data_IF_241729504881
#
_entry.id   IF_241729504881
#
_cell.length_a   1.000
_cell.length_b   1.000
_cell.length_c   1.000
_cell.angle_alpha   90.00
_cell.angle_beta   90.00
_cell.angle_gamma   90.00
#
_symmetry.space_group_name_H-M   'P 1'
#
loop_
_entity.id
_entity.type
_entity.pdbx_description
1 polymer ?
#
# COMPACT_ATOMS: atom_id res chain seq x y z
N UNK A 1 56.96 16.44 6.77
CA UNK A 1 56.40 15.56 5.55
C UNK A 1 54.86 15.89 5.79
N UNK A 2 54.02 16.46 4.77
CA UNK A 2 52.61 16.55 5.03
C UNK A 2 51.85 16.12 4.04
N UNK A 3 50.98 15.12 4.09
CA UNK A 3 50.10 14.47 3.07
C UNK A 3 48.53 15.10 3.32
N UNK A 4 48.70 16.20 2.09
CA UNK A 4 47.24 16.59 1.55
C UNK A 4 46.85 15.04 0.61
N UNK A 5 45.67 14.42 1.08
CA UNK A 5 44.98 13.64 0.04
C UNK A 5 43.02 14.91 -0.32
N UNK A 6 43.94 14.91 -1.59
CA UNK A 6 42.41 15.58 -2.43
C UNK A 6 40.92 15.51 -2.42
N UNK A 7 39.82 16.01 -2.35
CA UNK A 7 38.62 15.59 -2.95
C UNK A 7 38.34 15.43 -4.08
N UNK A 8 38.27 14.61 -5.25
CA UNK A 8 37.61 14.72 -6.09
C UNK A 8 36.46 14.46 -6.79
N UNK A 9 35.38 15.27 -6.73
CA UNK A 9 33.92 15.33 -7.34
C UNK A 9 34.13 15.19 -8.91
N UNK A 10 33.15 14.32 -9.28
CA UNK A 10 33.08 14.08 -10.43
C UNK A 10 31.65 14.38 -10.72
N UNK A 11 31.33 15.37 -11.45
CA UNK A 11 30.24 16.03 -12.39
C UNK A 11 29.39 15.43 -13.72
N UNK A 12 28.16 15.43 -13.58
CA UNK A 12 27.74 15.06 -14.31
C UNK A 12 27.68 15.19 -15.61
N UNK A 13 26.68 13.93 -16.75
CA UNK A 13 27.10 14.81 -18.29
C UNK A 13 25.50 14.12 -18.73
N UNK A 14 24.85 15.15 -19.65
CA UNK A 14 23.77 15.39 -19.78
C UNK A 14 24.17 14.86 -21.45
N UNK A 15 22.92 14.29 -22.07
CA UNK A 15 23.03 14.19 -23.43
C UNK A 15 23.60 13.79 -24.89
N UNK A 16 23.16 12.54 -25.57
CA UNK A 16 22.22 12.59 -26.19
C UNK A 16 22.56 11.34 -27.13
N UNK A 17 21.39 10.30 -27.58
CA UNK A 17 20.79 10.35 -28.94
C UNK A 17 19.37 9.47 -29.08
N UNK A 18 18.57 10.08 -29.99
CA UNK A 18 17.77 9.17 -30.17
C UNK A 18 17.86 8.71 -31.43
N UNK A 19 17.69 7.05 -31.73
CA UNK A 19 17.40 6.91 -32.73
C UNK A 19 16.37 5.56 -32.84
N UNK A 20 15.40 6.50 -33.70
CA UNK A 20 13.94 5.56 -33.75
C UNK A 20 14.39 4.62 -34.69
N UNK A 21 14.26 3.63 -34.82
CA UNK A 21 13.71 2.59 -35.58
C UNK A 21 12.72 2.11 -35.71
N UNK A 22 11.94 1.48 -36.72
CA UNK A 22 10.62 1.05 -37.23
C UNK A 22 10.60 -0.21 -36.42
N UNK A 23 9.57 0.08 -35.30
CA UNK A 23 8.93 -1.16 -34.80
C UNK A 23 8.02 -2.24 -36.23
N UNK A 24 9.03 -3.09 -35.87
CA UNK A 24 8.34 -4.46 -36.84
C UNK A 24 7.34 -5.55 -36.69
N UNK A 25 6.01 -5.26 -36.91
CA UNK A 25 5.38 -6.20 -36.04
C UNK A 25 5.12 -7.16 -35.77
N UNK A 26 5.85 -8.17 -34.80
CA UNK A 26 5.45 -9.55 -34.88
C UNK A 26 6.53 -9.93 -32.78
N UNK A 27 6.07 -9.54 -31.67
CA UNK A 27 6.05 -9.96 -30.78
C UNK A 27 4.70 -9.65 -30.17
N UNK A 28 4.11 -10.67 -29.88
CA UNK A 28 3.30 -10.98 -28.74
C UNK A 28 4.12 -11.00 -27.78
N UNK A 29 4.62 -10.28 -26.81
CA UNK A 29 5.31 -10.99 -25.64
C UNK A 29 4.04 -10.89 -24.58
N UNK A 30 3.49 -12.36 -24.71
CA UNK A 30 2.80 -13.46 -23.09
C UNK A 30 3.34 -12.24 -22.37
N UNK A 31 1.98 -11.87 -21.92
CA UNK A 31 1.73 -11.36 -20.61
C UNK A 31 0.91 -12.18 -19.63
N UNK A 32 1.53 -13.04 -20.02
CA UNK A 32 0.75 -14.66 -18.71
C UNK A 32 1.52 -14.56 -17.65
N UNK A 33 0.08 -14.22 -16.67
CA UNK A 33 0.31 -14.20 -15.16
C UNK A 33 1.26 -14.74 -14.66
N UNK A 34 2.55 -14.47 -14.22
CA UNK A 34 3.46 -15.07 -13.61
C UNK A 34 3.24 -14.81 -12.09
N UNK A 35 1.81 -14.48 -11.51
CA UNK A 35 1.72 -14.55 -10.51
C UNK A 35 0.84 -15.58 -9.70
N UNK A 36 0.49 -16.49 -10.63
CA UNK A 36 -0.27 -17.45 -9.71
C UNK A 36 1.06 -18.82 -9.66
N UNK A 37 1.59 -18.80 -10.36
CA UNK A 37 2.77 -19.94 -9.90
C UNK A 37 3.91 -19.37 -8.97
N UNK A 38 4.23 -18.02 -8.55
CA UNK A 38 5.22 -17.70 -7.70
C UNK A 38 4.41 -17.50 -6.19
N UNK A 39 2.91 -17.80 -6.16
CA UNK A 39 2.28 -18.13 -4.76
C UNK A 39 2.78 -19.55 -4.18
N UNK A 40 3.05 -20.56 -4.71
CA UNK A 40 3.06 -21.35 -3.39
C UNK A 40 4.79 -21.11 -2.67
N UNK A 41 5.75 -20.75 -4.02
CA UNK A 41 7.29 -20.95 -3.25
C UNK A 41 6.87 -19.73 -2.55
N UNK A 42 6.38 -18.36 -2.33
CA UNK A 42 5.71 -17.28 -1.25
C UNK A 42 5.39 -18.11 -0.20
N UNK A 43 4.87 -19.06 -0.22
CA UNK A 43 4.47 -19.22 1.36
C UNK A 43 5.36 -19.89 1.81
N UNK A 44 6.27 -20.79 1.63
CA UNK A 44 7.54 -21.01 2.08
C UNK A 44 8.92 -19.95 2.46
N UNK A 45 8.46 -19.35 1.45
CA UNK A 45 9.95 -18.24 2.13
C UNK A 45 9.99 -17.64 2.59
N UNK A 46 11.18 -17.43 3.54
CA UNK A 46 11.17 -16.75 4.32
C UNK A 46 12.25 -15.66 4.15
N UNK A 47 11.91 -14.41 4.13
CA UNK A 47 13.00 -13.29 4.34
C UNK A 47 14.42 -13.27 5.17
N UNK A 48 15.48 -13.16 4.30
CA UNK A 48 16.82 -13.15 5.24
C UNK A 48 16.59 -12.23 6.12
N UNK A 49 17.27 -12.43 7.17
CA UNK A 49 16.96 -11.76 8.59
C UNK A 49 17.51 -9.87 7.96
N UNK A 50 18.76 -9.94 7.35
CA UNK A 50 18.96 -8.17 6.95
C UNK A 50 17.33 -7.72 5.92
N UNK A 51 17.27 -8.15 4.93
CA UNK A 51 15.99 -7.65 4.46
C UNK A 51 15.10 -8.00 5.21
N UNK A 52 14.43 -8.47 6.15
CA UNK A 52 13.75 -8.39 7.11
C UNK A 52 13.70 -7.48 7.71
N UNK A 53 14.95 -7.23 8.51
CA UNK A 53 15.33 -5.79 9.30
C UNK A 53 14.78 -4.73 8.48
N UNK A 54 15.79 -4.59 7.64
CA UNK A 54 15.51 -3.02 6.55
C UNK A 54 13.32 -3.36 5.97
N UNK A 55 13.24 -4.27 6.10
CA UNK A 55 11.48 -3.73 5.62
C UNK A 55 10.72 -3.69 7.38
N UNK A 56 11.23 -4.29 8.43
CA UNK A 56 10.66 -3.80 9.65
C UNK A 56 10.95 -2.07 9.83
N UNK A 57 12.01 -1.33 9.66
CA UNK A 57 12.63 -0.34 9.53
C UNK A 57 11.82 0.69 8.68
N UNK A 58 11.60 0.54 7.23
CA UNK A 58 11.04 0.88 6.32
C UNK A 58 9.56 1.03 7.38
N UNK A 59 8.85 0.50 7.64
CA UNK A 59 7.47 0.27 8.09
C UNK A 59 7.41 1.08 9.25
N UNK A 60 8.82 0.61 10.08
CA UNK A 60 8.56 2.08 11.04
C UNK A 60 8.29 3.48 10.94
N UNK A 61 9.53 3.81 10.06
CA UNK A 61 9.63 5.35 9.49
C UNK A 61 8.11 5.59 8.64
N UNK A 62 7.65 4.89 7.82
CA UNK A 62 6.39 5.05 7.42
C UNK A 62 5.32 5.51 8.51
N UNK A 63 5.25 4.39 9.64
CA UNK A 63 4.59 4.72 10.86
C UNK A 63 4.61 6.22 10.89
N UNK A 64 5.93 6.65 11.55
CA UNK A 64 6.02 7.60 11.99
C UNK A 64 5.95 8.90 11.25
N UNK A 65 5.86 8.54 9.82
CA UNK A 65 5.26 9.55 8.69
C UNK A 65 3.61 9.58 8.86
N UNK A 66 3.24 8.79 8.37
CA UNK A 66 1.43 8.72 9.40
C UNK A 66 1.19 9.51 10.17
N UNK A 67 1.94 9.23 11.39
CA UNK A 67 1.28 10.39 13.10
C UNK A 67 1.69 11.30 12.52
N UNK A 68 3.15 11.34 11.79
CA UNK A 68 3.18 12.87 11.83
C UNK A 68 2.24 13.90 10.85
N UNK A 69 1.79 13.31 9.77
CA UNK A 69 0.54 13.47 8.71
C UNK A 69 -0.81 13.87 9.58
N UNK A 70 -1.09 12.83 10.07
CA UNK A 70 -2.25 12.96 10.58
C UNK A 70 -2.27 14.01 12.25
N UNK A 71 -1.39 14.05 12.58
CA UNK A 71 -1.02 15.30 13.78
C UNK A 71 -0.83 16.48 12.86
N UNK A 72 -0.37 16.99 11.74
CA UNK A 72 -0.58 17.88 11.10
C UNK A 72 -2.08 18.37 10.22
N UNK A 73 -3.35 17.48 10.27
CA UNK A 73 -4.28 17.78 9.92
C UNK A 73 -5.04 17.83 11.25
N UNK A 74 -4.66 18.09 12.54
CA UNK A 74 -4.90 18.38 13.74
C UNK A 74 -6.25 18.06 14.08
N UNK A 75 -7.04 18.89 14.80
CA UNK A 75 -8.24 17.96 15.42
C UNK A 75 -9.05 18.25 14.22
N UNK A 76 -8.79 18.53 12.84
CA UNK A 76 -9.58 18.32 11.75
C UNK A 76 -10.60 17.32 11.39
N UNK A 77 -9.82 16.08 11.92
CA UNK A 77 -10.53 14.81 12.09
C UNK A 77 -11.08 14.62 13.09
N UNK A 78 -11.32 15.83 14.42
CA UNK A 78 -12.79 15.92 14.51
C UNK A 78 -13.61 17.42 14.31
N UNK A 79 -13.02 18.15 13.44
CA UNK A 79 -14.18 19.03 12.90
C UNK A 79 -13.66 19.69 12.22
N UNK A 80 -13.89 19.79 10.95
CA UNK A 80 -13.95 20.76 9.68
C UNK A 80 -15.13 20.28 8.72
N UNK A 81 -16.13 21.64 8.44
CA UNK A 81 -17.11 21.33 7.59
C UNK A 81 -16.23 21.29 5.97
N UNK A 82 -16.88 20.38 5.21
CA UNK A 82 -16.88 20.11 3.90
C UNK A 82 -17.14 21.45 3.09
N UNK A 83 -16.44 21.26 1.74
CA UNK A 83 -16.71 22.59 0.52
C UNK A 83 -15.61 22.12 -0.17
N UNK A 84 -15.92 21.12 -0.89
CA UNK A 84 -15.37 20.63 -2.23
C UNK A 84 -17.11 20.38 -2.84
N UNK A 85 -16.65 20.16 -4.57
CA UNK A 85 -17.64 19.82 -5.56
C UNK A 85 -17.22 19.30 -6.65
N UNK A 86 -17.66 17.83 -7.14
CA UNK A 86 -18.23 17.97 -8.52
C UNK A 86 -19.63 17.02 -7.98
N UNK A 87 -20.57 16.90 -7.70
CA UNK A 87 -21.60 16.05 -8.14
C UNK A 87 -22.72 16.59 -7.66
N UNK A 88 -24.14 16.83 -7.84
CA UNK A 88 -24.60 17.74 -7.20
C UNK A 88 -26.23 16.74 -6.61
N UNK A 89 -26.24 17.33 -5.11
CA UNK A 89 -27.41 17.21 -4.46
C UNK A 89 -27.63 18.05 -3.35
N UNK A 90 -26.79 18.83 -2.96
CA UNK A 90 -26.67 19.85 -1.52
C UNK A 90 -27.59 18.99 -0.54
N UNK A 91 -27.21 17.76 -0.32
CA UNK A 91 -27.68 17.44 0.88
C UNK A 91 -26.44 17.15 2.17
N UNK A 92 -26.88 18.26 2.43
CA UNK A 92 -25.92 18.64 4.62
C UNK A 92 -25.75 17.22 4.98
N UNK A 93 -24.34 16.76 5.31
CA UNK A 93 -23.57 14.87 5.55
C UNK A 93 -24.68 15.43 7.11
N UNK A 94 -25.46 13.85 7.49
CA UNK A 94 -25.78 13.89 8.61
C UNK A 94 -25.16 13.06 9.90
N UNK A 95 -23.96 12.78 9.43
CA UNK A 95 -22.66 12.31 10.08
C UNK A 95 -21.14 13.27 9.90
N UNK A 96 -20.22 13.04 11.03
CA UNK A 96 -19.07 13.40 10.63
C UNK A 96 -19.09 13.50 8.97
N UNK A 97 -18.63 14.03 8.71
CA UNK A 97 -17.86 13.84 7.00
C UNK A 97 -16.18 14.23 6.73
N UNK A 98 -15.55 12.65 6.72
CA UNK A 98 -14.32 12.66 6.41
C UNK A 98 -13.54 12.34 4.88
N UNK A 99 -14.69 12.78 3.95
CA UNK A 99 -14.35 12.93 2.43
C UNK A 99 -13.41 13.44 2.17
N UNK A 100 -12.91 14.63 2.51
CA UNK A 100 -11.53 15.33 2.50
C UNK A 100 -9.91 14.91 3.38
N UNK A 101 -10.34 14.90 4.44
CA UNK A 101 -9.39 14.19 5.50
C UNK A 101 -8.92 12.65 5.00
N UNK A 102 -9.85 12.00 5.09
CA UNK A 102 -9.54 10.37 4.87
C UNK A 102 -9.29 10.28 2.97
N UNK A 103 -9.21 11.07 2.16
CA UNK A 103 -9.25 10.95 0.66
C UNK A 103 -7.81 11.98 0.93
N UNK A 104 -7.34 12.48 1.89
CA UNK A 104 -5.47 13.12 1.48
C UNK A 104 -4.70 12.35 2.35
N UNK A 105 -5.63 12.00 3.60
CA UNK A 105 -4.79 10.13 4.09
C UNK A 105 -4.19 9.24 3.24
N UNK A 106 -5.89 9.08 1.95
CA UNK A 106 -5.09 8.01 1.48
C UNK A 106 -4.06 7.69 0.16
N UNK A 107 -4.37 9.44 -0.37
CA UNK A 107 -3.25 9.90 -1.30
C UNK A 107 -2.49 9.65 -1.02
N UNK A 108 -1.76 10.06 0.60
CA UNK A 108 -0.50 10.04 0.76
C UNK A 108 0.37 8.63 1.06
N UNK A 109 -0.90 7.76 1.59
CA UNK A 109 -0.44 6.30 1.92
C UNK A 109 -0.14 5.50 0.30
N UNK A 110 -1.08 6.25 -0.50
CA UNK A 110 -0.24 5.68 -1.61
C UNK A 110 1.01 5.96 -2.11
N UNK A 111 1.57 7.48 -2.00
CA UNK A 111 2.51 7.88 -2.16
C UNK A 111 3.68 6.91 -1.48
N UNK A 112 3.33 6.27 -0.30
CA UNK A 112 4.07 6.13 0.49
C UNK A 112 4.13 4.60 0.09
N UNK A 113 3.27 3.98 -0.78
CA UNK A 113 3.60 3.15 -1.54
C UNK A 113 4.63 2.82 -2.75
N UNK A 114 5.06 3.85 -3.40
CA UNK A 114 6.08 4.03 -4.30
C UNK A 114 7.33 4.16 -3.36
N UNK A 115 7.06 4.20 -2.26
CA UNK A 115 8.55 3.97 -1.58
C UNK A 115 8.91 2.67 -1.40
N UNK A 116 8.21 1.94 -0.85
CA UNK A 116 7.82 0.54 -0.82
C UNK A 116 8.37 -0.14 -2.01
N UNK A 117 7.52 -0.09 -2.90
CA UNK A 117 7.68 -0.85 -4.49
C UNK A 117 9.51 -0.47 -4.77
N UNK A 118 9.61 0.87 -4.95
CA UNK A 118 10.73 1.14 -5.27
C UNK A 118 12.08 0.59 -4.33
N UNK A 119 11.73 0.04 -3.38
CA UNK A 119 12.84 -0.94 -2.08
C UNK A 119 12.22 -2.47 -3.05
N UNK A 120 11.32 -2.56 -3.37
CA UNK A 120 11.22 -4.03 -2.66
C UNK A 120 12.29 -4.39 -4.58
N UNK A 121 11.59 -3.51 -5.94
CA UNK A 121 12.25 -3.39 -7.00
C UNK A 121 13.43 -3.71 -7.52
N UNK A 122 14.25 -2.96 -6.18
CA UNK A 122 15.78 -3.03 -6.03
C UNK A 122 16.17 -4.38 -5.37
N UNK A 123 15.20 -4.96 -4.43
CA UNK A 123 15.52 -6.67 -3.94
C UNK A 123 15.96 -7.33 -5.24
N UNK A 124 14.65 -7.25 -5.92
CA UNK A 124 13.58 -8.01 -7.22
C UNK A 124 15.22 -8.33 -8.13
N UNK A 125 16.06 -6.70 -8.68
CA UNK A 125 16.66 -6.55 -9.34
C UNK A 125 18.45 -7.22 -9.04
N UNK A 126 18.26 -7.09 -8.23
CA UNK A 126 19.58 -6.69 -7.31
C UNK A 126 20.25 -9.24 -7.65
N UNK A 127 19.25 -9.62 -7.38
CA UNK A 127 19.15 -10.84 -7.14
C UNK A 127 19.89 -11.44 -8.85
N UNK A 128 20.71 -12.20 -8.55
CA UNK A 128 21.57 -13.17 -9.67
C UNK A 128 20.04 -14.42 -9.88
N UNK A 129 19.32 -14.73 -9.15
CA UNK A 129 18.57 -15.63 -9.31
C UNK A 129 16.69 -15.00 -9.69
N UNK A 130 16.41 -15.17 -10.49
CA UNK A 130 15.12 -13.83 -10.92
C UNK A 130 13.91 -14.22 -10.09
N UNK A 131 13.89 -15.48 -10.26
CA UNK A 131 12.95 -16.02 -8.97
C UNK A 131 13.15 -15.65 -7.62
N UNK A 132 14.20 -16.10 -7.14
CA UNK A 132 14.22 -15.68 -5.83
C UNK A 132 14.04 -14.37 -5.98
N UNK A 133 14.89 -13.29 -6.80
CA UNK A 133 14.31 -11.93 -6.30
C UNK A 133 12.89 -11.83 -6.37
N UNK A 134 12.19 -12.24 -7.34
CA UNK A 134 10.90 -11.89 -7.21
C UNK A 134 10.10 -12.22 -5.71
N UNK A 135 10.17 -13.42 -5.52
CA UNK A 135 10.03 -14.20 -4.04
C UNK A 135 10.07 -12.93 -3.02
N UNK A 136 11.63 -12.99 -2.69
CA UNK A 136 12.17 -11.66 -1.97
C UNK A 136 11.19 -10.39 -1.80
N UNK A 137 11.61 -9.91 -3.06
CA UNK A 137 10.60 -8.29 -3.54
C UNK A 137 8.89 -8.67 -2.72
N UNK A 138 8.29 -9.43 -3.01
CA UNK A 138 7.13 -10.03 -2.79
C UNK A 138 6.78 -10.31 -1.03
N UNK A 139 8.17 -11.28 -0.55
CA UNK A 139 7.66 -10.63 1.03
C UNK A 139 8.13 -9.77 1.78
N UNK A 140 8.90 -9.10 0.91
CA UNK A 140 9.38 -7.54 1.74
C UNK A 140 7.86 -7.10 1.48
N UNK A 141 7.72 -6.73 0.96
CA UNK A 141 6.15 -5.77 0.53
C UNK A 141 5.05 -6.65 1.56
N UNK A 142 5.34 -7.49 1.33
CA UNK A 142 3.71 -8.24 2.96
C UNK A 142 4.80 -7.72 4.05
N UNK A 143 5.84 -7.84 4.61
CA UNK A 143 6.35 -7.57 5.76
C UNK A 143 5.86 -5.92 6.01
N UNK A 144 5.89 -5.42 5.10
CA UNK A 144 6.12 -3.86 5.33
C UNK A 144 4.58 -4.06 5.89
N UNK A 145 3.64 -4.17 4.58
CA UNK A 145 2.29 -3.95 4.85
C UNK A 145 1.51 -4.01 5.66
N UNK A 146 1.92 -5.71 6.37
CA UNK A 146 1.70 -6.28 7.07
C UNK A 146 1.81 -5.24 8.62
N UNK A 147 3.10 -5.01 8.96
CA UNK A 147 3.47 -3.78 10.01
C UNK A 147 2.45 -2.71 9.97
N UNK A 148 2.51 -2.33 8.99
CA UNK A 148 1.47 -0.78 8.77
C UNK A 148 0.02 -1.17 9.38
N UNK A 149 -0.75 -2.03 8.88
CA UNK A 149 -2.03 -2.61 8.56
C UNK A 149 -2.32 -3.31 10.62
N UNK A 150 -1.71 -3.98 10.99
CA UNK A 150 -2.22 -4.58 11.60
C UNK A 150 -3.10 -3.81 13.00
N UNK A 151 -3.22 -4.77 14.08
CA UNK A 151 -4.07 -3.70 14.64
C UNK A 151 -3.04 -2.50 15.94
N UNK A 152 -3.49 -2.05 16.06
CA UNK A 152 -3.06 -0.77 17.12
C UNK A 152 -1.81 -0.52 16.40
N UNK A 153 -1.68 -0.62 15.14
CA UNK A 153 -0.58 -0.19 13.74
C UNK A 153 -1.19 1.47 13.45
N UNK A 154 -0.45 2.32 12.51
CA UNK A 154 -1.00 3.51 12.26
C UNK A 154 -1.96 3.69 11.08
N UNK A 155 -2.00 2.50 10.78
CA UNK A 155 -3.12 2.01 9.56
C UNK A 155 -4.50 1.25 10.03
N UNK A 156 -4.89 0.88 11.38
CA UNK A 156 -5.56 0.36 12.29
C UNK A 156 -6.76 1.17 12.42
N UNK A 157 -7.63 1.91 11.38
CA UNK A 157 -8.43 2.88 11.04
C UNK A 157 -9.96 1.96 11.59
N UNK A 158 -9.91 1.16 11.92
CA UNK A 158 -11.13 0.54 12.90
C UNK A 158 -11.03 1.18 14.14
N UNK A 159 -9.79 0.97 14.61
CA UNK A 159 -9.49 1.32 16.29
C UNK A 159 -9.54 2.92 16.05
N UNK A 160 -8.90 3.95 15.07
CA UNK A 160 -8.63 4.88 14.92
C UNK A 160 -9.94 5.66 15.18
N UNK A 161 -11.06 5.30 14.55
CA UNK A 161 -12.21 5.59 14.29
C UNK A 161 -13.49 5.45 15.00
N UNK A 162 -13.43 3.86 15.55
CA UNK A 162 -14.29 2.82 16.11
C UNK A 162 -14.85 2.44 15.47
N UNK A 163 -15.04 0.67 15.57
CA UNK A 163 -15.31 -0.10 14.59
C UNK A 163 -16.92 0.43 14.23
N UNK A 164 -17.95 0.74 15.08
CA UNK A 164 -19.42 1.10 14.99
C UNK A 164 -20.24 2.48 14.90
N UNK A 165 -18.59 3.34 14.73
CA UNK A 165 -18.92 5.22 14.79
C UNK A 165 -19.72 5.02 13.19
N UNK A 166 -20.41 5.37 13.12
CA UNK A 166 -20.29 6.51 11.52
C UNK A 166 -20.26 7.13 10.87
N UNK A 167 -19.73 7.87 9.88
CA UNK A 167 -18.80 8.40 9.05
C UNK A 167 -19.55 8.57 7.81
N UNK A 168 -19.99 10.18 7.32
CA UNK A 168 -19.76 10.17 5.78
C UNK A 168 -18.47 10.47 5.18
N UNK A 169 -18.33 9.81 4.01
CA UNK A 169 -17.55 9.91 3.01
C UNK A 169 -17.80 9.90 1.70
N UNK A 170 -17.66 9.86 0.60
CA UNK A 170 -17.94 10.24 -0.94
C UNK A 170 -19.50 10.20 -0.68
N UNK A 171 -20.16 10.77 0.01
CA UNK A 171 -21.39 10.45 0.30
C UNK A 171 -22.30 9.22 0.73
N UNK A 172 -21.39 8.46 1.17
CA UNK A 172 -21.30 7.44 1.89
C UNK A 172 -21.91 7.36 2.92
N UNK A 173 -22.78 6.20 3.50
CA UNK A 173 -22.52 6.48 5.13
C UNK A 173 -21.57 5.21 6.15
N UNK A 174 -20.69 5.12 6.02
CA UNK A 174 -19.61 4.26 6.28
C UNK A 174 -19.30 4.10 8.32
N UNK A 175 -19.02 3.16 8.34
CA UNK A 175 -18.24 2.81 10.05
C UNK A 175 -16.81 3.06 9.63
N UNK A 176 -16.31 3.09 10.90
CA UNK A 176 -15.45 3.32 11.47
C UNK A 176 -14.32 1.61 10.85
N UNK A 177 -14.90 0.84 11.28
CA UNK A 177 -14.44 -0.35 10.40
C UNK A 177 -14.45 -0.74 8.90
N UNK A 178 -15.98 -0.08 8.30
CA UNK A 178 -15.70 0.32 6.46
C UNK A 178 -14.81 0.96 5.99
N UNK A 179 -14.31 2.17 6.78
CA UNK A 179 -13.10 2.90 6.18
C UNK A 179 -12.18 2.26 6.12
N UNK A 180 -11.53 1.06 7.12
CA UNK A 180 -10.48 0.57 7.75
C UNK A 180 -10.29 -0.83 6.48
N UNK A 181 -11.89 -1.28 6.22
CA UNK A 181 -11.36 -2.08 5.17
C UNK A 181 -11.40 -1.62 3.73
N UNK A 182 -11.92 -0.44 3.75
CA UNK A 182 -11.79 0.39 2.49
C UNK A 182 -10.14 0.91 2.04
N UNK A 183 -9.42 1.26 3.18
CA UNK A 183 -8.20 1.73 2.98
C UNK A 183 -7.14 0.35 2.65
N UNK A 184 -7.65 -0.72 3.18
CA UNK A 184 -7.02 -1.76 3.21
C UNK A 184 -6.68 -2.01 1.94
N UNK A 185 -8.21 -2.53 0.83
CA UNK A 185 -8.16 -2.66 -0.32
C UNK A 185 -7.38 -1.61 -1.27
N UNK A 186 -7.33 -0.21 -0.73
CA UNK A 186 -6.95 1.18 -2.06
C UNK A 186 -5.53 0.59 -1.79
N UNK A 187 -4.84 0.64 -0.21
CA UNK A 187 -3.57 1.18 -0.58
C UNK A 187 -2.71 -0.46 -0.83
N UNK A 188 -3.83 -1.95 -0.45
CA UNK A 188 -2.86 -3.16 -0.87
C UNK A 188 -2.78 -2.92 -2.35
N UNK A 189 -3.62 -2.14 -3.40
CA UNK A 189 -3.71 -2.22 -5.06
C UNK A 189 -2.55 -1.44 -5.24
N UNK A 190 -2.85 -0.24 -4.43
CA UNK A 190 -1.07 0.76 -4.49
C UNK A 190 0.49 -0.11 -4.31
N UNK A 191 0.68 -0.75 -3.44
CA UNK A 191 1.77 -1.68 -3.29
C UNK A 191 1.74 -2.79 -4.33
N UNK A 192 0.46 -3.36 -5.04
CA UNK A 192 0.89 -3.72 -6.14
C UNK A 192 0.36 -5.58 -5.91
N UNK A 193 -0.48 -5.50 -5.12
CA UNK A 193 -1.17 -6.44 -4.78
C UNK A 193 -2.19 -6.65 -5.26
N UNK A 194 -2.37 -7.96 -5.56
CA UNK A 194 -3.03 -8.35 -6.56
C UNK A 194 -4.86 -8.36 -5.69
N UNK A 195 -6.22 -8.47 -6.81
CA UNK A 195 -7.55 -8.50 -6.21
C UNK A 195 -7.46 -9.87 -5.34
N UNK A 196 -7.29 -10.64 -5.63
CA UNK A 196 -7.17 -12.13 -5.22
C UNK A 196 -6.58 -12.45 -3.69
N UNK A 197 -5.37 -11.75 -3.72
CA UNK A 197 -4.39 -11.65 -1.96
C UNK A 197 -5.43 -10.47 -1.63
N UNK A 198 -5.80 -9.31 -2.05
CA UNK A 198 -6.87 -8.68 -0.89
C UNK A 198 -8.51 -8.96 -0.40
N UNK A 199 -8.97 -9.83 -0.86
CA UNK A 199 -10.02 -10.79 -0.94
C UNK A 199 -9.69 -11.91 -0.32
N UNK A 200 -8.51 -12.03 0.24
CA UNK A 200 -8.34 -13.16 1.15
C UNK A 200 -8.33 -14.92 0.46
N UNK A 201 -7.57 -14.45 -1.01
CA UNK A 201 -7.66 -15.88 -1.67
C UNK A 201 -5.94 -16.67 -0.88
N UNK A 202 -6.46 -18.18 -1.50
CA UNK A 202 -5.69 -18.93 -0.73
C UNK A 202 -3.81 -18.88 -0.39
N UNK A 203 -3.36 -18.40 -1.35
CA UNK A 203 -2.18 -18.02 -1.07
C UNK A 203 -1.78 -16.96 -0.15
N UNK A 204 -2.24 -15.84 -0.01
CA UNK A 204 -2.63 -14.83 0.76
C UNK A 204 -2.63 -15.00 2.49
N UNK A 205 -4.12 -16.25 2.23
CA UNK A 205 -4.34 -16.76 4.00
C UNK A 205 -3.30 -17.69 4.54
N UNK A 206 -2.49 -18.13 3.32
CA UNK A 206 -1.62 -19.00 3.32
C UNK A 206 0.05 -18.15 4.30
N UNK A 207 0.02 -17.11 4.00
CA UNK A 207 1.04 -16.03 4.16
C UNK A 207 0.89 -15.79 5.63
N UNK A 208 0.44 -15.27 5.45
CA UNK A 208 -0.78 -13.97 6.91
C UNK A 208 -0.89 -14.95 8.33
N UNK A 209 -1.43 -16.10 7.96
CA UNK A 209 -1.80 -17.36 8.47
C UNK A 209 -0.31 -17.83 9.60
N UNK A 210 0.46 -17.52 9.28
CA UNK A 210 2.13 -18.30 9.38
C UNK A 210 2.67 -17.02 10.52
N UNK A 211 1.70 -15.56 10.33
CA UNK A 211 2.19 -14.39 11.10
C UNK A 211 1.41 -14.46 12.87
N UNK A 212 1.71 -14.19 13.85
CA UNK A 212 1.57 -14.65 15.22
C UNK A 212 0.31 -13.87 15.27
N UNK A 213 -0.09 -12.21 13.92
CA UNK A 213 -0.83 -11.48 13.95
C UNK A 213 -2.26 -11.81 12.85
N UNK A 214 -1.98 -12.79 12.90
CA UNK A 214 -3.42 -13.92 11.81
C UNK A 214 -4.84 -13.68 12.04
N UNK A 215 -5.11 -13.86 13.43
CA UNK A 215 -6.33 -13.40 14.09
C UNK A 215 -7.45 -12.26 13.69
N UNK A 216 -5.94 -11.18 13.93
CA UNK A 216 -6.80 -9.97 13.17
C UNK A 216 -7.09 -9.82 11.95
N UNK A 217 -6.05 -10.54 10.67
CA UNK A 217 -6.53 -10.74 9.50
C UNK A 217 -7.80 -11.58 8.98
N UNK A 218 -8.18 -12.50 10.07
CA UNK A 218 -9.62 -12.50 9.84
C UNK A 218 -10.74 -11.26 9.96
N UNK A 219 -10.33 -10.37 10.21
CA UNK A 219 -11.83 -9.69 10.52
C UNK A 219 -12.02 -8.47 9.30
N UNK A 220 -10.54 -8.69 8.58
CA UNK A 220 -11.24 -8.32 7.09
C UNK A 220 -11.61 -9.30 6.26
N UNK A 221 -12.38 -10.38 6.66
CA UNK A 221 -12.98 -11.76 5.84
C UNK A 221 -13.70 -12.27 6.32
N UNK A 222 -13.94 -11.88 7.96
CA UNK A 222 -15.61 -12.76 7.85
C UNK A 222 -16.65 -11.93 7.65
N UNK A 223 -16.58 -10.61 7.39
CA UNK A 223 -18.28 -10.09 6.89
C UNK A 223 -17.92 -10.19 5.41
N UNK A 224 -19.24 -10.74 4.66
CA UNK A 224 -19.52 -10.20 3.17
C UNK A 224 -19.25 -8.67 3.12
N UNK A 225 -19.49 -7.58 4.45
CA UNK A 225 -19.26 -6.48 4.19
C UNK A 225 -18.17 -6.05 4.20
N UNK A 226 -17.07 -5.97 4.72
CA UNK A 226 -15.95 -6.18 4.85
C UNK A 226 -15.25 -6.61 3.49
N UNK A 227 -15.55 -7.77 2.61
CA UNK A 227 -15.20 -8.58 1.40
C UNK A 227 -16.02 -6.83 0.26
N UNK A 228 -16.91 -6.24 0.14
CA UNK A 228 -17.18 -4.88 -0.65
C UNK A 228 -16.70 -4.21 -0.69
N UNK A 229 -16.32 -3.67 0.89
CA UNK A 229 -15.33 -2.55 1.00
C UNK A 229 -14.01 -2.27 0.42
N UNK A 230 -13.12 -4.11 0.98
CA UNK A 230 -12.03 -3.85 0.01
C UNK A 230 -12.15 -3.84 -1.11
N UNK A 231 -13.41 -4.33 -2.21
CA UNK A 231 -13.40 -4.51 -2.89
C UNK A 231 -13.46 -2.52 -3.81
N UNK A 232 -14.65 -1.70 -2.61
CA UNK A 232 -14.73 -0.40 -3.08
C UNK A 232 -13.74 -0.05 -3.14
N UNK A 233 -12.60 -0.49 -2.17
CA UNK A 233 -11.30 0.62 -2.26
C UNK A 233 -10.41 0.17 -3.52
N UNK A 234 -10.08 -1.08 -3.68
CA UNK A 234 -9.63 -1.61 -5.36
C UNK A 234 -10.20 -0.70 -6.24
N UNK A 235 -11.53 -0.23 -6.48
CA UNK A 235 -12.37 0.05 -7.56
C UNK A 235 -11.54 1.46 -7.42
N UNK A 236 -11.33 2.22 -6.68
CA UNK A 236 -10.93 4.12 -6.35
C UNK A 236 -9.76 3.65 -6.62
N UNK A 237 -8.77 2.69 -6.63
CA UNK A 237 -7.64 2.97 -6.85
C UNK A 237 -7.43 2.68 -8.57
N UNK A 238 -8.05 1.39 -9.13
CA UNK A 238 -7.96 1.29 -10.48
C UNK A 238 -8.92 2.47 -10.96
N UNK A 239 -9.69 3.74 -10.60
CA UNK A 239 -9.91 4.54 -11.20
C UNK A 239 -9.28 6.04 -10.97
N UNK A 240 -8.43 5.98 -10.45
CA UNK A 240 -7.46 6.57 -9.88
C UNK A 240 -7.73 7.51 -9.20
N UNK A 241 -8.46 7.80 -8.06
CA UNK A 241 -8.78 8.86 -7.18
C UNK A 241 -7.68 8.23 -6.16
#
# INVERSE_FOLDING_TARGET
MKKKIAVLGVSCIFLSSFALTSVSAATISTTTNATDQQLPDLTNYKLSPELKLQAEQLADEIAQDVLRQEASLGPKLKLQPYNFSPGSDGVKPTYTDLTNDFTSIMKANKNRMKIINASAEKIEKGSSNPVEGAVASRAYKYTVFTKLVKSGAPWDYKLKYGPKTTYTFDNRTLTGEDLGNFHFGYVGKAIGFTDLELTGGAGFYQLLSRTSEWSYYQTFFDDPRDQEMIKLGIDYYNKGY
#
